data_IF_725961899388
#
_entry.id   IF_725961899388
#
_cell.length_a   1.000
_cell.length_b   1.000
_cell.length_c   1.000
_cell.angle_alpha   90.00
_cell.angle_beta   90.00
_cell.angle_gamma   90.00
#
_symmetry.space_group_name_H-M   'P 1'
#
loop_
_entity.id
_entity.type
_entity.pdbx_description
1 polymer ?
#
# COMPACT_ATOMS: atom_id res chain seq x y z
N UNK A 1 46.31 14.31 6.65
CA UNK A 1 45.29 14.01 5.19
C UNK A 1 45.34 15.31 4.88
N UNK A 2 45.33 15.21 3.37
CA UNK A 2 44.84 16.11 2.78
C UNK A 2 43.59 16.36 3.14
N UNK A 3 42.74 17.85 3.20
CA UNK A 3 41.21 18.19 2.70
C UNK A 3 40.67 17.59 2.28
N UNK A 4 41.43 17.19 0.77
CA UNK A 4 40.58 16.48 -0.07
C UNK A 4 40.21 15.22 0.23
N UNK A 5 41.40 14.25 1.13
CA UNK A 5 40.32 12.93 1.52
C UNK A 5 39.88 13.08 2.74
N UNK A 6 39.81 13.85 3.75
CA UNK A 6 38.67 14.17 4.84
C UNK A 6 37.31 14.29 3.79
N UNK A 7 37.30 15.18 2.98
CA UNK A 7 35.87 15.35 2.16
C UNK A 7 35.43 13.93 1.63
N UNK A 8 36.46 13.21 0.99
CA UNK A 8 36.16 12.06 0.32
C UNK A 8 35.86 11.24 1.64
N UNK A 9 36.19 10.80 2.59
CA UNK A 9 35.85 10.03 4.47
C UNK A 9 34.48 10.56 4.17
N UNK A 10 34.70 12.17 4.41
CA UNK A 10 32.77 12.21 5.38
C UNK A 10 31.85 12.20 3.66
N UNK A 11 32.09 12.21 2.90
CA UNK A 11 31.12 11.95 1.66
C UNK A 11 30.66 10.13 2.11
N UNK A 12 31.67 9.42 1.73
CA UNK A 12 31.39 8.15 1.93
C UNK A 12 31.11 7.40 3.00
N UNK A 13 31.03 8.34 4.64
CA UNK A 13 30.45 7.98 6.04
C UNK A 13 29.13 8.40 5.77
N UNK A 14 28.80 9.10 4.65
CA UNK A 14 27.16 10.08 4.85
C UNK A 14 26.89 9.09 3.70
N UNK A 15 27.05 8.64 2.64
CA UNK A 15 26.84 7.80 2.01
C UNK A 15 26.41 6.12 2.04
N UNK A 16 26.78 5.94 3.31
CA UNK A 16 26.68 4.88 4.04
C UNK A 16 25.86 5.05 4.95
N UNK A 17 25.75 5.98 5.81
CA UNK A 17 24.78 6.22 6.70
C UNK A 17 23.69 6.29 6.47
N UNK A 18 23.33 6.95 4.83
CA UNK A 18 22.31 7.44 3.91
C UNK A 18 21.65 5.61 3.83
N UNK A 19 22.63 5.07 3.04
CA UNK A 19 22.35 3.41 2.58
C UNK A 19 21.38 2.53 3.66
N UNK A 20 22.29 2.66 4.93
CA UNK A 20 22.00 2.14 5.95
C UNK A 20 20.45 2.39 6.30
N UNK A 21 20.67 3.46 6.46
CA UNK A 21 18.97 4.27 6.77
C UNK A 21 18.08 4.10 6.00
N UNK A 22 18.29 3.72 4.76
CA UNK A 22 17.43 3.52 3.90
C UNK A 22 17.11 1.99 3.90
N UNK A 23 17.47 1.07 3.78
CA UNK A 23 17.68 -0.51 4.28
C UNK A 23 17.06 -0.58 5.43
N UNK A 24 17.14 -0.31 6.82
CA UNK A 24 16.56 -0.15 7.84
C UNK A 24 14.54 0.12 7.45
N UNK A 25 14.73 0.96 7.17
CA UNK A 25 13.12 1.83 6.77
C UNK A 25 12.34 0.72 6.18
N UNK A 26 13.43 -0.06 5.27
CA UNK A 26 12.70 -0.89 4.01
C UNK A 26 12.55 -2.39 4.60
N UNK A 27 13.18 -2.72 5.62
CA UNK A 27 13.47 -3.92 6.24
C UNK A 27 12.53 -4.18 7.47
N UNK A 28 12.54 -2.49 8.49
CA UNK A 28 11.49 -2.56 9.80
C UNK A 28 10.31 -3.44 9.28
N UNK A 29 9.66 -3.82 10.00
CA UNK A 29 8.49 -4.09 9.93
C UNK A 29 7.83 -2.68 10.53
N UNK A 30 6.44 -2.49 10.13
CA UNK A 30 5.52 -1.98 11.34
C UNK A 30 5.40 -2.14 13.07
N UNK A 31 5.17 -1.55 13.32
CA UNK A 31 5.24 -1.71 14.87
C UNK A 31 3.71 -2.77 15.32
N UNK A 32 2.88 -2.41 14.66
CA UNK A 32 1.90 -3.43 15.22
C UNK A 32 1.92 -4.47 13.55
N UNK A 33 2.67 -4.61 13.07
CA UNK A 33 2.93 -5.50 12.60
C UNK A 33 2.19 -7.14 13.22
N UNK A 34 1.85 -8.61 11.83
CA UNK A 34 1.02 -9.22 12.39
C UNK A 34 1.63 -10.50 13.61
N UNK A 35 3.34 -10.20 13.42
CA UNK A 35 3.84 -11.39 14.22
C UNK A 35 3.75 -10.39 15.84
N UNK A 36 3.88 -9.35 16.10
CA UNK A 36 3.85 -8.37 17.41
C UNK A 36 2.62 -8.18 17.51
N UNK A 37 1.47 -8.32 16.67
CA UNK A 37 0.17 -7.94 17.31
C UNK A 37 -0.35 -10.08 17.81
N UNK A 38 0.04 -10.96 17.66
CA UNK A 38 -0.14 -11.73 17.45
C UNK A 38 1.26 -12.43 19.44
N UNK A 39 2.33 -12.13 18.96
CA UNK A 39 3.23 -11.94 20.52
C UNK A 39 1.55 -10.71 21.47
N UNK A 40 1.14 -10.24 21.44
CA UNK A 40 0.75 -9.15 22.46
C UNK A 40 -0.64 -9.67 22.46
N UNK A 41 -1.03 -10.55 21.88
CA UNK A 41 -2.23 -11.26 22.44
C UNK A 41 -2.29 -12.69 22.14
N UNK A 42 -1.67 -13.36 22.72
CA UNK A 42 -1.40 -14.41 22.93
C UNK A 42 -2.71 -15.51 23.54
N UNK A 43 -3.22 -16.93 22.60
CA UNK A 43 -4.06 -17.42 22.35
C UNK A 43 -5.33 -16.59 22.08
N UNK A 44 -5.25 -15.13 21.29
CA UNK A 44 -6.66 -14.63 20.21
C UNK A 44 -7.71 -14.03 20.61
N UNK A 45 -7.68 -14.18 22.85
CA UNK A 45 -8.51 -13.26 22.92
C UNK A 45 -8.31 -11.63 22.84
N UNK A 46 -9.33 -10.96 22.59
CA UNK A 46 -9.84 -9.62 21.95
C UNK A 46 -10.80 -9.35 22.29
N UNK A 47 -10.88 -7.90 23.18
CA UNK A 47 -11.95 -6.65 23.29
C UNK A 47 -12.60 -5.92 22.07
N UNK A 48 -11.41 -6.10 21.10
CA UNK A 48 -11.88 -5.31 19.98
C UNK A 48 -12.20 -6.32 18.58
N UNK A 49 -12.99 -5.30 17.51
CA UNK A 49 -12.60 -6.17 15.99
C UNK A 49 -11.53 -6.05 15.74
N UNK A 50 -10.57 -6.82 14.53
CA UNK A 50 -9.35 -6.45 14.41
C UNK A 50 -9.63 -6.77 12.76
N UNK A 51 -9.17 -5.42 12.41
CA UNK A 51 -8.94 -4.88 11.14
C UNK A 51 -7.37 -5.59 10.63
N UNK A 52 -6.86 -6.26 9.08
CA UNK A 52 -6.06 -6.52 8.89
C UNK A 52 -6.05 -5.72 7.49
N UNK A 53 -4.94 -4.72 7.42
CA UNK A 53 -4.57 -4.08 5.97
C UNK A 53 -3.90 -5.04 5.58
N UNK A 54 -3.74 -5.41 4.40
CA UNK A 54 -2.38 -5.80 3.90
C UNK A 54 -2.41 -5.51 2.72
N UNK A 55 -0.95 -5.31 2.35
CA UNK A 55 -0.41 -4.34 0.93
C UNK A 55 1.21 -4.33 0.62
N UNK A 56 1.35 -3.50 0.42
CA UNK A 56 2.99 -3.00 -0.12
C UNK A 56 3.22 -2.19 0.63
N UNK A 57 4.16 -1.60 0.02
CA UNK A 57 5.07 -0.01 0.68
C UNK A 57 3.92 0.86 1.37
N UNK A 58 2.99 0.99 0.58
CA UNK A 58 1.76 2.16 0.25
C UNK A 58 1.07 1.62 1.87
N UNK A 59 0.69 0.69 2.02
CA UNK A 59 0.19 0.08 3.42
C UNK A 59 1.17 -0.06 4.03
N UNK A 60 2.55 -0.30 4.10
CA UNK A 60 3.76 -0.18 5.25
C UNK A 60 3.63 1.31 6.19
N UNK A 61 3.48 2.11 4.98
CA UNK A 61 3.61 3.39 5.37
C UNK A 61 4.93 4.26 5.99
N UNK A 62 6.29 3.40 5.67
CA UNK A 62 7.33 4.01 5.70
C UNK A 62 7.92 5.12 4.98
N UNK A 63 7.43 4.74 3.45
CA UNK A 63 7.78 5.83 2.47
C UNK A 63 6.57 6.25 1.92
N UNK A 64 5.20 6.09 2.27
CA UNK A 64 4.39 6.47 2.51
C UNK A 64 3.46 7.36 3.57
N UNK A 65 2.71 8.16 3.06
CA UNK A 65 1.72 8.72 4.48
C UNK A 65 0.79 7.57 4.77
N UNK A 66 1.13 7.29 5.68
CA UNK A 66 0.10 6.29 6.62
C UNK A 66 -1.51 6.12 6.72
N UNK A 67 -2.16 6.03 5.81
CA UNK A 67 -3.64 5.94 6.19
C UNK A 67 -4.16 5.13 7.08
N UNK A 68 -3.18 4.34 7.63
CA UNK A 68 -3.78 3.42 9.15
C UNK A 68 -3.43 3.66 10.56
N UNK A 69 -2.86 5.14 10.68
CA UNK A 69 -3.00 6.12 11.45
C UNK A 69 -3.82 6.92 11.50
N UNK A 70 -4.36 7.13 10.61
CA UNK A 70 -5.94 7.80 10.27
C UNK A 70 -6.87 6.90 10.74
N UNK A 71 -6.80 5.78 10.23
CA UNK A 71 -8.16 4.56 10.31
C UNK A 71 -8.21 4.29 12.09
N UNK A 72 -7.13 4.22 12.63
CA UNK A 72 -6.92 3.95 13.89
C UNK A 72 -7.21 5.25 15.10
N UNK A 73 -7.04 6.30 14.50
CA UNK A 73 -7.60 7.36 15.39
C UNK A 73 -9.41 7.27 15.08
N UNK A 74 -9.91 7.22 13.98
CA UNK A 74 -11.03 7.86 14.01
C UNK A 74 -11.77 6.45 13.86
N UNK A 75 -11.81 5.50 14.31
CA UNK A 75 -12.20 3.65 14.77
C UNK A 75 -11.76 3.09 15.72
N UNK A 76 -11.66 3.98 16.99
CA UNK A 76 -11.10 3.08 18.60
C UNK A 76 -11.80 2.01 19.22
N UNK A 77 -12.24 1.47 18.19
CA UNK A 77 -13.31 0.28 18.31
C UNK A 77 -12.59 -0.86 17.69
N UNK A 78 -11.40 -0.67 17.16
CA UNK A 78 -11.02 -1.73 15.88
C UNK A 78 -9.74 -1.50 16.57
N UNK A 79 -8.98 -2.89 16.43
CA UNK A 79 -7.59 -2.57 16.42
C UNK A 79 -6.94 -3.21 15.14
N UNK A 80 -6.08 -2.19 14.59
CA UNK A 80 -5.56 -1.91 13.00
C UNK A 80 -3.77 -2.91 13.05
N UNK A 81 -3.56 -4.07 12.59
CA UNK A 81 -2.61 -4.79 11.93
C UNK A 81 -2.36 -4.12 10.62
N UNK A 82 -0.75 -3.49 10.37
CA UNK A 82 -0.51 -3.60 8.85
C UNK A 82 0.25 -4.52 8.76
N UNK A 83 -0.35 -5.09 7.74
CA UNK A 83 0.25 -6.46 7.47
C UNK A 83 1.17 -6.00 5.87
N UNK A 84 1.19 -4.47 5.40
CA UNK A 84 2.33 -3.92 4.25
C UNK A 84 3.67 -4.55 4.51
N UNK A 85 4.19 -5.26 3.37
CA UNK A 85 5.78 -5.31 2.89
C UNK A 85 6.23 -4.47 1.80
N UNK A 86 7.46 -3.77 2.46
CA UNK A 86 7.56 -2.84 0.82
C UNK A 86 8.27 -3.48 -0.05
N UNK A 87 7.77 -3.49 -1.18
CA UNK A 87 8.25 -3.45 -2.53
C UNK A 87 7.85 -4.70 -2.78
N UNK A 88 6.58 -5.49 -2.27
CA UNK A 88 5.97 -6.78 -2.65
C UNK A 88 4.99 -6.73 -3.67
N UNK A 89 5.11 -7.79 -4.46
CA UNK A 89 3.58 -7.73 -5.44
C UNK A 89 2.85 -8.82 -4.99
N UNK A 90 1.83 -8.82 -5.12
CA UNK A 90 0.68 -10.01 -5.18
C UNK A 90 1.15 -11.33 -5.00
N UNK A 91 1.88 -11.78 -5.75
CA UNK A 91 2.50 -13.29 -5.78
C UNK A 91 3.08 -13.68 -4.14
N UNK A 92 3.90 -12.32 -3.95
CA UNK A 92 4.89 -12.02 -1.94
C UNK A 92 3.55 -12.34 -1.25
N UNK A 93 2.52 -10.98 -1.47
CA UNK A 93 1.12 -11.50 -0.40
C UNK A 93 0.92 -12.86 -0.57
N UNK A 94 0.29 -13.51 -1.55
CA UNK A 94 -0.19 -14.85 -1.40
C UNK A 94 0.73 -15.84 -0.94
N UNK A 95 2.08 -16.02 -0.89
CA UNK A 95 3.23 -16.70 -0.50
C UNK A 95 2.65 -16.46 1.00
N UNK A 96 2.33 -15.21 1.70
CA UNK A 96 2.76 -15.41 2.97
C UNK A 96 1.06 -15.28 3.74
N UNK A 97 -0.59 -15.02 3.05
CA UNK A 97 -1.63 -15.38 3.28
C UNK A 97 -1.78 -15.79 4.67
N UNK A 98 -1.24 -16.89 4.95
CA UNK A 98 -1.21 -17.90 6.25
C UNK A 98 -0.73 -16.60 7.28
N UNK A 99 0.00 -15.91 7.85
CA UNK A 99 0.33 -14.50 8.81
C UNK A 99 -1.00 -14.01 8.87
N UNK A 100 -2.04 -13.90 7.89
CA UNK A 100 -2.80 -12.99 7.69
C UNK A 100 -4.04 -13.93 8.55
N UNK A 101 -4.09 -15.17 8.04
CA UNK A 101 -5.41 -15.80 8.33
C UNK A 101 -5.08 -16.38 9.89
N UNK A 102 -3.74 -16.73 10.02
CA UNK A 102 -3.23 -16.65 11.49
C UNK A 102 -3.99 -15.83 13.27
N UNK A 103 -4.22 -14.90 12.20
CA UNK A 103 -5.09 -13.49 13.18
C UNK A 103 -6.40 -13.46 13.34
N UNK A 104 -6.92 -14.29 12.40
CA UNK A 104 -8.35 -14.59 12.37
C UNK A 104 -9.28 -13.54 12.19
N UNK A 105 -8.61 -12.65 11.32
CA UNK A 105 -9.10 -10.94 11.01
C UNK A 105 -11.06 -11.37 11.24
N UNK A 106 -11.61 -9.81 11.98
CA UNK A 106 -13.08 -9.25 11.66
C UNK A 106 -13.16 -8.85 9.72
N UNK A 107 -12.15 -8.02 9.53
CA UNK A 107 -12.31 -7.51 8.05
C UNK A 107 -10.85 -7.48 7.63
N UNK A 108 -10.62 -7.86 6.51
CA UNK A 108 -9.30 -7.06 5.29
C UNK A 108 -9.43 -6.58 4.91
N UNK A 109 -8.84 -5.47 4.43
CA UNK A 109 -8.53 -4.83 3.15
C UNK A 109 -7.63 -4.49 2.44
N UNK A 110 -7.09 -5.04 1.39
CA UNK A 110 -5.90 -5.32 0.32
C UNK A 110 -5.65 -4.48 -0.46
N UNK A 111 -4.35 -3.83 -0.44
CA UNK A 111 -3.82 -2.87 -1.31
C UNK A 111 -2.21 -3.09 -1.75
N UNK A 112 -2.21 -4.01 -2.88
CA UNK A 112 -1.36 -4.36 -3.71
C UNK A 112 -1.71 -4.54 -5.30
N UNK A 113 -0.08 -4.12 -5.92
CA UNK A 113 -0.55 -4.41 -7.17
C UNK A 113 0.72 -3.11 -8.16
N UNK A 114 0.75 -2.07 -6.84
CA UNK A 114 1.16 -1.09 -7.05
C UNK A 114 2.93 -1.49 -8.09
N UNK A 115 3.76 -2.28 -7.04
CA UNK A 115 4.84 -3.34 -7.58
C UNK A 115 4.79 -4.25 -8.74
N UNK A 116 3.63 -4.97 -9.06
CA UNK A 116 2.83 -5.51 -10.43
C UNK A 116 2.94 -5.19 -11.05
N UNK A 117 2.62 -3.58 -11.31
CA UNK A 117 2.47 -3.28 -12.39
C UNK A 117 4.00 -2.08 -13.04
N UNK A 118 4.71 -1.77 -11.86
CA UNK A 118 6.23 -1.08 -12.14
C UNK A 118 7.00 -2.01 -12.32
N UNK A 119 6.63 -3.52 -11.73
CA UNK A 119 7.94 -4.00 -12.69
C UNK A 119 7.82 -5.02 -14.13
N UNK A 120 6.92 -4.21 -15.05
CA UNK A 120 6.50 -4.48 -16.36
C UNK A 120 7.47 -3.37 -17.04
N UNK A 121 7.67 -1.93 -16.25
CA UNK A 121 8.07 -0.74 -16.77
C UNK A 121 9.44 -1.08 -17.38
N UNK A 122 9.71 -2.18 -17.96
CA UNK A 122 11.21 -2.24 -18.66
C UNK A 122 12.54 -2.96 -17.80
N UNK A 123 13.11 -3.99 -18.64
CA UNK A 123 14.50 -4.44 -18.00
C UNK A 123 14.94 -4.15 -16.89
N UNK A 124 15.37 -2.51 -16.41
CA UNK A 124 15.58 -2.65 -14.97
C UNK A 124 15.13 -2.22 -14.34
N UNK A 125 13.94 -2.18 -13.81
CA UNK A 125 12.91 -2.65 -13.32
C UNK A 125 12.76 -3.60 -12.52
N UNK A 126 12.37 -4.51 -13.89
CA UNK A 126 12.35 -6.07 -13.69
C UNK A 126 13.27 -6.71 -13.17
N UNK A 127 14.29 -6.66 -13.28
CA UNK A 127 15.88 -7.18 -12.68
C UNK A 127 15.72 -6.91 -11.41
N UNK A 128 15.90 -5.94 -10.92
CA UNK A 128 14.93 -5.22 -9.67
C UNK A 128 14.32 -6.13 -8.42
N UNK A 129 12.99 -6.20 -9.17
CA UNK A 129 12.01 -7.15 -8.64
C UNK A 129 12.71 -8.63 -8.55
N UNK A 130 13.30 -9.24 -9.80
CA UNK A 130 13.75 -10.51 -9.72
C UNK A 130 15.26 -10.68 -8.50
N UNK A 131 15.87 -9.71 -8.16
CA UNK A 131 17.14 -9.92 -7.47
C UNK A 131 16.30 -9.52 -5.91
N UNK A 132 15.39 -9.12 -5.60
CA UNK A 132 14.16 -8.45 -4.58
C UNK A 132 13.57 -10.35 -3.98
N UNK A 133 12.77 -10.56 -4.64
CA UNK A 133 11.43 -11.26 -4.87
C UNK A 133 11.58 -12.82 -5.21
N UNK A 134 12.59 -12.99 -5.89
CA UNK A 134 12.98 -15.00 -6.43
C UNK A 134 11.71 -15.25 -7.76
N UNK A 135 10.99 -14.16 -8.28
CA UNK A 135 10.20 -14.19 -8.71
C UNK A 135 10.01 -15.49 -9.99
N UNK A 136 9.10 -16.21 -9.76
CA UNK A 136 9.38 -17.98 -10.96
C UNK A 136 9.04 -17.47 -12.12
N UNK A 137 7.94 -16.31 -12.70
CA UNK A 137 7.98 -15.97 -14.13
C UNK A 137 8.02 -14.36 -14.01
N UNK A 138 7.98 -14.12 -15.64
CA UNK A 138 8.05 -12.57 -15.60
C UNK A 138 6.59 -11.80 -14.72
N UNK A 139 6.38 -10.44 -14.03
CA UNK A 139 5.49 -10.08 -14.09
C UNK A 139 4.89 -9.56 -15.07
N UNK A 140 3.12 -9.43 -15.20
CA UNK A 140 2.52 -9.90 -16.01
C UNK A 140 1.10 -9.54 -15.27
N UNK A 141 0.14 -9.06 -16.32
CA UNK A 141 -1.63 -8.79 -15.97
C UNK A 141 -1.87 -10.23 -15.61
N UNK A 142 -1.71 -11.17 -16.09
CA UNK A 142 -1.98 -12.73 -15.88
C UNK A 142 -1.70 -13.01 -14.76
N UNK A 143 -0.45 -13.03 -14.54
CA UNK A 143 0.60 -13.11 -13.43
C UNK A 143 0.00 -12.47 -11.81
N UNK A 144 -0.46 -11.20 -12.34
CA UNK A 144 -0.86 -10.50 -10.84
C UNK A 144 -2.35 -11.04 -10.53
N UNK A 145 -3.26 -11.34 -11.55
CA UNK A 145 -4.50 -11.67 -11.94
C UNK A 145 -4.63 -13.02 -10.75
N UNK A 146 -3.92 -13.87 -10.93
CA UNK A 146 -3.56 -15.21 -10.38
C UNK A 146 -3.49 -14.99 -9.00
N UNK A 147 -2.41 -14.44 -8.94
CA UNK A 147 -2.06 -14.39 -7.33
C UNK A 147 -3.22 -13.62 -6.30
N UNK A 148 -3.11 -12.35 -6.77
CA UNK A 148 -4.70 -11.68 -6.49
C UNK A 148 -6.03 -12.69 -6.04
N UNK A 149 -6.35 -13.40 -6.94
CA UNK A 149 -7.64 -14.30 -6.74
C UNK A 149 -7.11 -15.62 -5.76
N UNK A 150 -6.12 -15.92 -5.81
CA UNK A 150 -5.64 -16.90 -4.26
C UNK A 150 -5.56 -16.05 -3.42
N UNK A 151 -5.01 -15.08 -2.99
CA UNK A 151 -5.16 -13.74 -1.65
C UNK A 151 -6.74 -13.94 -1.62
N UNK A 152 -7.57 -13.64 -2.33
CA UNK A 152 -8.98 -13.28 -1.97
C UNK A 152 -9.82 -15.12 -1.80
N UNK A 153 -9.36 -15.75 -2.47
CA UNK A 153 -10.04 -16.72 -2.23
C UNK A 153 -9.74 -17.63 -0.87
N UNK A 154 -8.44 -17.79 -0.61
CA UNK A 154 -7.56 -18.24 0.54
C UNK A 154 -8.62 -17.36 1.95
N UNK A 155 -8.78 -16.30 2.26
CA UNK A 155 -9.15 -15.18 3.14
C UNK A 155 -10.21 -15.74 2.92
N UNK A 156 -11.21 -15.59 2.43
CA UNK A 156 -12.60 -16.23 2.04
C UNK A 156 -12.85 -17.76 2.58
N UNK A 157 -11.77 -18.43 1.99
CA UNK A 157 -12.19 -20.25 2.97
C UNK A 157 -11.46 -20.42 3.86
N UNK A 158 -10.78 -19.85 4.60
CA UNK A 158 -9.91 -19.93 5.35
C UNK A 158 -10.15 -18.88 7.09
N UNK A 159 -10.90 -17.87 6.90
CA UNK A 159 -11.42 -16.73 7.87
C UNK A 159 -12.74 -16.50 7.35
N UNK A 160 -13.71 -15.67 8.36
CA UNK A 160 -14.95 -15.52 8.39
C UNK A 160 -14.84 -13.90 8.24
N UNK A 161 -13.75 -13.30 7.77
CA UNK A 161 -13.65 -11.97 7.58
C UNK A 161 -13.67 -11.29 6.26
N UNK A 162 -14.87 -10.03 6.44
CA UNK A 162 -15.57 -9.67 5.29
C UNK A 162 -14.27 -8.98 4.50
N UNK A 163 -14.20 -9.16 3.30
CA UNK A 163 -12.97 -8.65 2.70
C UNK A 163 -12.88 -7.04 1.54
N UNK A 164 -12.04 -6.12 1.96
CA UNK A 164 -12.56 -5.42 0.41
C UNK A 164 -11.00 -5.26 -0.39
N UNK A 165 -11.13 -5.30 -1.57
CA UNK A 165 -9.84 -4.71 -2.49
C UNK A 165 -9.98 -3.38 -2.60
N UNK A 166 -8.58 -2.59 -2.36
CA UNK A 166 -8.35 -1.51 -3.16
C UNK A 166 -8.53 -1.16 -4.74
N UNK A 167 -8.57 -0.55 -5.60
CA UNK A 167 -7.96 -0.20 -7.28
C UNK A 167 -6.80 0.70 -6.51
N UNK A 168 -5.51 0.63 -7.80
CA UNK A 168 -4.30 0.62 -7.52
C UNK A 168 -4.25 2.05 -7.77
N UNK A 169 -3.42 2.53 -7.29
CA UNK A 169 -3.29 4.43 -7.44
C UNK A 169 -2.70 4.64 -8.46
N UNK A 170 -2.73 5.66 -9.01
CA UNK A 170 -1.61 5.91 -10.17
C UNK A 170 -0.49 6.37 -10.41
N UNK A 171 0.22 5.73 -11.20
CA UNK A 171 1.72 6.00 -11.02
C UNK A 171 2.14 7.22 -11.78
N UNK A 172 2.88 7.94 -11.18
CA UNK A 172 2.78 9.52 -11.59
C UNK A 172 1.29 10.05 -11.51
N UNK A 173 1.32 11.57 -12.14
CA UNK A 173 0.18 12.13 -12.24
C UNK A 173 -0.01 13.18 -13.68
N UNK A 174 1.01 12.13 -14.69
CA UNK A 174 -0.02 12.70 -15.88
C UNK A 174 -0.83 11.61 -16.17
N UNK A 175 -2.17 12.07 -16.87
CA UNK A 175 -2.72 10.97 -17.64
C UNK A 175 -2.11 10.32 -18.75
N UNK A 176 -1.66 11.10 -19.77
CA UNK A 176 -1.11 10.57 -20.98
C UNK A 176 0.08 9.73 -20.98
N UNK A 177 1.02 9.89 -19.59
CA UNK A 177 1.67 8.37 -19.32
C UNK A 177 1.47 7.11 -19.34
N UNK A 178 2.34 6.10 -20.15
CA UNK A 178 2.09 4.76 -20.31
C UNK A 178 1.58 4.28 -18.62
N UNK A 179 2.67 4.72 -17.34
CA UNK A 179 2.83 4.26 -16.36
C UNK A 179 1.05 4.54 -15.01
N UNK A 180 0.75 5.70 -15.61
CA UNK A 180 -0.90 6.53 -15.29
C UNK A 180 -1.26 4.73 -15.50
N UNK A 181 -1.87 4.86 -17.23
CA UNK A 181 -2.41 4.39 -18.05
C UNK A 181 -2.74 2.66 -17.74
N UNK A 182 -1.05 2.58 -17.09
CA UNK A 182 -1.21 0.84 -17.06
C UNK A 182 -1.60 0.65 -15.56
N UNK A 183 -1.60 1.17 -14.75
CA UNK A 183 -2.33 1.19 -13.05
C UNK A 183 -3.88 1.47 -13.32
N UNK A 184 -4.54 1.80 -14.35
CA UNK A 184 -5.81 1.40 -15.13
C UNK A 184 -6.22 -0.23 -15.26
N UNK A 185 -5.45 -0.27 -16.24
CA UNK A 185 -5.77 -1.90 -16.77
C UNK A 185 -5.95 -2.82 -15.18
N UNK A 186 -4.32 -2.36 -14.55
CA UNK A 186 -4.74 -3.74 -13.33
C UNK A 186 -5.29 -3.35 -12.68
N UNK A 187 -6.22 -1.92 -12.15
CA UNK A 187 -7.56 -1.66 -11.27
C UNK A 187 -8.56 -2.42 -12.11
N UNK A 188 -8.73 -2.43 -13.32
CA UNK A 188 -9.53 -3.71 -13.78
C UNK A 188 -9.87 -4.56 -13.41
N UNK A 189 -8.68 -5.54 -13.43
CA UNK A 189 -8.77 -6.69 -12.87
C UNK A 189 -8.88 -6.57 -11.10
N UNK A 190 -8.46 -5.53 -10.21
CA UNK A 190 -9.33 -5.73 -8.97
C UNK A 190 -10.66 -5.23 -9.22
N UNK A 191 -11.41 -4.53 -10.17
CA UNK A 191 -13.09 -4.36 -10.10
C UNK A 191 -13.33 -5.92 -10.54
N UNK A 192 -12.58 -7.00 -11.29
CA UNK A 192 -13.59 -7.75 -11.43
C UNK A 192 -12.90 -9.05 -10.65
N UNK A 193 -12.17 -9.17 -9.94
CA UNK A 193 -11.80 -9.85 -9.15
C UNK A 193 -13.05 -9.51 -8.03
N UNK A 194 -13.05 -8.68 -7.64
CA UNK A 194 -13.72 -8.05 -6.13
C UNK A 194 -15.31 -8.77 -6.88
N UNK A 195 -16.02 -7.82 -8.11
CA UNK A 195 -17.18 -8.46 -8.74
C UNK A 195 -17.48 -9.92 -8.30
N UNK A 196 -16.42 -11.15 -9.10
CA UNK A 196 -16.40 -12.36 -8.92
C UNK A 196 -16.26 -13.22 -8.07
N UNK A 197 -15.63 -12.73 -7.12
CA UNK A 197 -15.62 -13.21 -5.56
C UNK A 197 -16.60 -12.75 -4.19
N UNK A 198 -17.39 -11.44 -4.45
CA UNK A 198 -18.72 -11.07 -4.32
C UNK A 198 -17.66 -10.77 -2.70
N UNK A 199 -16.43 -9.49 -3.09
CA UNK A 199 -16.39 -8.70 -1.98
C UNK A 199 -15.95 -7.69 -2.46
N UNK A 200 -15.90 -6.48 -1.26
CA UNK A 200 -15.96 -5.19 -1.43
C UNK A 200 -14.79 -4.43 -2.42
N UNK A 201 -15.32 -3.77 -3.31
CA UNK A 201 -14.37 -2.50 -3.95
C UNK A 201 -14.69 -1.33 -3.24
N UNK A 202 -13.10 -0.84 -3.14
CA UNK A 202 -12.57 0.42 -2.89
C UNK A 202 -11.99 0.86 -4.05
N UNK A 203 -12.44 2.04 -4.17
CA UNK A 203 -12.28 2.87 -6.23
C UNK A 203 -11.37 3.79 -5.72
N UNK A 204 -9.82 3.45 -4.93
CA UNK A 204 -8.92 4.46 -4.47
C UNK A 204 -8.28 5.18 -5.51
N UNK A 205 -8.16 4.10 -6.87
CA UNK A 205 -7.23 4.95 -8.42
C UNK A 205 -8.96 6.16 -8.56
N UNK A 206 -9.79 5.72 -8.41
CA UNK A 206 -11.40 6.73 -8.89
C UNK A 206 -11.03 7.99 -8.01
N UNK A 207 -10.61 7.94 -6.86
CA UNK A 207 -11.39 8.93 -6.18
C UNK A 207 -9.98 9.94 -5.96
N UNK A 208 -9.01 9.36 -5.99
CA UNK A 208 -7.59 9.98 -6.88
C UNK A 208 -7.73 11.02 -7.82
N UNK A 209 -8.41 10.37 -8.87
CA UNK A 209 -8.11 11.16 -10.07
C UNK A 209 -9.29 11.69 -10.17
N UNK A 210 -10.42 12.06 -9.70
CA UNK A 210 -11.55 12.59 -9.25
C UNK A 210 -11.30 14.00 -8.45
N UNK A 211 -9.87 13.70 -8.02
CA UNK A 211 -9.51 14.63 -6.68
C UNK A 211 -8.55 15.52 -8.25
N UNK A 212 -7.22 14.99 -8.49
CA UNK A 212 -6.73 15.66 -9.30
C UNK A 212 -7.52 16.45 -10.40
N UNK A 213 -8.55 15.75 -10.80
CA UNK A 213 -9.58 16.43 -12.09
C UNK A 213 -10.23 17.85 -11.31
N UNK A 214 -10.31 17.70 -9.90
CA UNK A 214 -11.10 18.61 -9.39
C UNK A 214 -10.14 19.77 -9.04
N UNK A 215 -8.28 19.45 -9.12
CA UNK A 215 -7.98 20.91 -9.06
C UNK A 215 -7.78 21.78 -10.39
N UNK A 216 -7.16 23.46 -9.90
CA UNK A 216 -6.85 23.81 -10.91
C UNK A 216 -5.38 23.07 -11.92
N UNK A 217 -5.86 23.07 -13.63
CA UNK A 217 -4.85 22.17 -14.53
C UNK A 217 -3.63 22.66 -14.02
N UNK A 218 -3.22 21.66 -14.22
CA UNK A 218 -1.76 21.18 -13.99
C UNK A 218 -1.16 21.44 -15.85
N UNK A 219 -0.13 22.45 -15.93
CA UNK A 219 0.46 22.24 -17.20
C UNK A 219 1.54 21.83 -17.42
N UNK A 220 2.15 21.62 -16.44
CA UNK A 220 3.01 20.72 -16.42
C UNK A 220 2.91 19.16 -15.36
N UNK A 221 2.35 18.11 -15.56
CA UNK A 221 2.17 17.15 -15.02
C UNK A 221 2.71 16.27 -14.58
N UNK A 222 3.18 15.68 -13.81
CA UNK A 222 4.46 15.35 -13.11
C UNK A 222 4.53 14.08 -13.26
N UNK A 223 4.91 13.76 -14.72
CA UNK A 223 4.93 11.87 -14.96
C UNK A 223 6.28 11.39 -13.98
N UNK A 224 6.10 9.63 -14.11
CA UNK A 224 6.44 8.89 -14.09
C UNK A 224 7.73 8.90 -14.05
N UNK A 225 8.80 9.09 -13.21
CA UNK A 225 10.42 9.00 -13.76
C UNK A 225 10.87 7.86 -13.10
N UNK A 226 11.94 7.24 -13.67
CA UNK A 226 12.95 5.83 -12.78
C UNK A 226 12.69 5.89 -11.07
N UNK A 227 11.69 5.42 -10.81
CA UNK A 227 11.28 4.56 -9.22
C UNK A 227 12.76 4.80 -7.97
N UNK A 228 13.68 4.55 -8.45
CA UNK A 228 14.59 4.56 -8.04
C UNK A 228 15.28 5.54 -7.86
N UNK A 229 15.40 6.56 -8.42
CA UNK A 229 16.12 8.27 -8.43
C UNK A 229 14.90 8.74 -7.57
N UNK A 230 13.94 8.78 -7.84
CA UNK A 230 13.12 9.95 -7.43
C UNK A 230 12.48 9.44 -5.42
N UNK A 231 12.57 7.99 -5.50
CA UNK A 231 12.50 7.32 -4.05
C UNK A 231 13.42 7.77 -3.23
N UNK A 232 15.30 7.46 -3.65
CA UNK A 232 15.99 8.34 -3.29
C UNK A 232 16.52 9.71 -2.78
N UNK A 233 15.95 10.72 -3.61
CA UNK A 233 15.93 11.78 -3.06
C UNK A 233 14.89 12.17 -2.31
N UNK A 234 13.81 11.86 -2.47
CA UNK A 234 12.62 11.96 -1.11
C UNK A 234 12.91 11.61 0.40
N UNK A 235 13.57 10.36 -0.04
CA UNK A 235 14.10 9.30 1.00
C UNK A 235 15.17 10.56 2.13
N UNK A 236 16.15 10.97 1.27
CA UNK A 236 17.06 12.11 1.66
C UNK A 236 16.44 12.99 1.93
N UNK A 237 15.75 14.21 1.12
CA UNK A 237 14.63 14.79 1.94
C UNK A 237 14.34 14.62 3.22
N UNK A 238 13.52 13.34 3.51
CA UNK A 238 13.24 13.50 4.51
C UNK A 238 13.99 13.23 5.84
N UNK A 239 14.97 12.10 5.74
CA UNK A 239 16.10 11.84 6.53
C UNK A 239 17.07 12.58 7.15
N UNK A 240 17.43 13.64 6.39
CA UNK A 240 18.16 14.89 6.65
C UNK A 240 18.31 16.25 6.79
N UNK A 241 16.75 16.37 5.74
CA UNK A 241 16.54 17.66 5.65
C UNK A 241 15.15 18.09 6.89
N UNK A 242 14.84 16.27 7.50
CA UNK A 242 13.36 16.77 7.79
C UNK A 242 12.31 17.51 7.43
N UNK A 243 12.28 17.34 6.23
CA UNK A 243 11.19 17.93 5.44
C UNK A 243 9.79 16.49 5.46
N UNK A 244 8.49 17.16 5.74
CA UNK A 244 7.33 16.48 5.61
C UNK A 244 7.26 15.70 4.29
N UNK A 245 6.48 14.57 3.96
CA UNK A 245 5.90 14.20 3.22
C UNK A 245 5.65 15.25 1.99
N UNK A 246 4.49 15.94 2.41
CA UNK A 246 3.67 17.16 1.55
C UNK A 246 4.85 18.39 0.82
N UNK A 247 5.75 18.73 1.69
CA UNK A 247 6.82 19.21 1.65
C UNK A 247 7.80 18.87 0.04
N UNK A 248 8.26 17.82 0.35
CA UNK A 248 8.61 16.57 -0.66
C UNK A 248 7.38 16.44 -1.87
N UNK A 249 6.28 16.11 -1.98
CA UNK A 249 5.62 15.96 -2.73
C UNK A 249 5.51 17.14 -3.63
N UNK A 250 4.89 18.48 -2.72
CA UNK A 250 5.22 19.80 -3.68
C UNK A 250 6.59 20.16 -4.54
N UNK A 251 7.80 19.99 -3.93
CA UNK A 251 9.13 19.96 -4.07
C UNK A 251 9.39 19.34 -5.67
N UNK A 252 8.77 18.20 -5.43
CA UNK A 252 8.50 17.41 -6.94
C UNK A 252 7.72 17.37 -7.64
N UNK A 253 6.55 17.78 -7.58
CA UNK A 253 5.46 18.42 -8.19
C UNK A 253 4.22 17.75 -8.39
N UNK A 254 4.11 16.88 -7.42
CA UNK A 254 3.36 15.87 -7.46
C UNK A 254 1.96 16.79 -6.67
N UNK A 255 0.98 16.31 -6.21
CA UNK A 255 0.05 17.02 -5.19
C UNK A 255 -1.15 15.74 -4.74
N UNK A 256 -0.99 14.46 -4.91
CA UNK A 256 -1.01 13.46 -4.16
C UNK A 256 0.00 12.43 -3.74
N UNK A 257 1.07 12.36 -4.53
CA UNK A 257 2.33 11.10 -4.46
C UNK A 257 3.15 12.02 -4.43
N UNK A 258 4.96 11.27 -3.22
CA UNK A 258 5.35 11.97 -2.77
C UNK A 258 6.51 12.10 -3.83
N UNK A 259 6.58 10.74 -4.59
CA UNK A 259 7.61 10.14 -5.25
C UNK A 259 7.38 9.70 -6.53
N UNK A 260 5.92 9.78 -7.04
CA UNK A 260 5.51 9.37 -8.29
C UNK A 260 4.71 8.13 -7.99
N UNK A 261 5.35 7.60 -7.00
CA UNK A 261 4.27 5.95 -6.21
C UNK A 261 3.75 6.03 -4.31
N UNK A 262 4.15 6.30 -3.97
CA UNK A 262 3.88 6.80 -2.30
C UNK A 262 2.87 7.53 -2.16
N UNK A 263 1.75 7.88 -1.75
CA UNK A 263 0.78 8.66 -1.21
C UNK A 263 1.45 9.80 -0.19
N UNK A 264 0.76 10.77 -0.74
CA UNK A 264 1.41 11.94 0.55
C UNK A 264 0.21 11.99 1.74
N UNK A 265 -0.21 12.92 2.48
CA UNK A 265 -1.01 13.36 3.43
C UNK A 265 -2.82 13.19 2.70
N UNK A 266 -2.85 13.46 1.39
CA UNK A 266 -4.18 13.72 0.97
C UNK A 266 -4.34 12.52 0.29
N UNK A 267 -3.33 12.20 -0.48
CA UNK A 267 -3.57 10.47 -1.10
C UNK A 267 -3.92 9.52 0.19
N UNK A 268 -3.58 9.45 1.28
CA UNK A 268 -3.87 8.69 2.12
C UNK A 268 -5.01 9.04 2.88
N UNK A 269 -5.43 10.29 2.77
CA UNK A 269 -6.47 10.44 3.73
C UNK A 269 -7.72 9.91 2.79
N UNK A 270 -7.90 9.85 1.75
CA UNK A 270 -8.66 9.65 0.43
C UNK A 270 -8.50 7.85 0.50
N UNK A 271 -7.22 7.31 0.79
CA UNK A 271 -7.66 5.99 0.88
C UNK A 271 -8.56 5.52 2.48
N UNK A 272 -7.65 6.03 3.55
CA UNK A 272 -8.42 6.11 5.09
C UNK A 272 -9.83 6.54 4.84
N UNK A 273 -10.79 6.93 4.00
CA UNK A 273 -12.01 7.43 3.91
C UNK A 273 -12.73 6.86 3.58
N UNK A 274 -12.26 5.39 2.23
CA UNK A 274 -12.66 4.37 1.36
C UNK A 274 -12.62 3.28 2.96
N UNK A 275 -11.53 3.23 2.88
CA UNK A 275 -11.71 2.00 4.28
C UNK A 275 -12.60 2.39 5.45
N UNK A 276 -12.39 3.42 6.00
CA UNK A 276 -13.42 4.18 7.54
C UNK A 276 -14.93 3.30 6.70
N UNK A 277 -15.18 3.89 5.71
CA UNK A 277 -16.40 3.51 5.00
C UNK A 277 -17.09 1.89 5.21
N UNK A 278 -15.95 1.39 4.59
CA UNK A 278 -16.24 -0.02 4.65
C UNK A 278 -16.38 -0.95 5.95
N UNK A 279 -15.34 0.21 7.21
CA UNK A 279 -15.11 -1.12 8.38
C UNK A 279 -16.48 -0.48 9.20
N UNK A 280 -17.19 0.35 9.31
CA UNK A 280 -18.19 1.08 9.59
C UNK A 280 -19.56 0.30 9.12
N UNK A 281 -19.22 -0.12 7.95
CA UNK A 281 -20.77 -0.95 7.33
C UNK A 281 -19.88 -2.64 7.70
N UNK A 282 -18.80 -2.91 8.30
CA UNK A 282 -18.67 -4.08 8.74
C UNK A 282 -19.50 -4.39 10.49
N UNK A 283 -19.24 -3.39 10.86
CA UNK A 283 -19.73 -2.36 12.04
C UNK A 283 -21.35 -3.05 12.23
N UNK A 284 -22.23 -2.40 11.61
CA UNK A 284 -23.25 -2.57 11.16
C UNK A 284 -24.02 -4.04 11.13
N UNK A 285 -23.24 -4.19 10.31
CA UNK A 285 -23.38 -5.53 9.88
C UNK A 285 -23.06 -6.54 11.25
N UNK A 286 -22.48 -6.41 11.81
CA UNK A 286 -22.09 -7.73 12.57
C UNK A 286 -23.35 -7.22 14.00
N UNK A 287 -23.21 -5.95 13.75
CA UNK A 287 -24.29 -5.68 15.08
C UNK A 287 -25.58 -6.32 15.10
N UNK A 288 -26.51 -6.02 13.58
CA UNK A 288 -27.13 -6.51 12.82
C UNK A 288 -27.08 -8.05 12.97
N UNK A 289 -26.65 -8.90 12.71
CA UNK A 289 -26.53 -10.50 13.20
C UNK A 289 -26.57 -10.83 14.80
N UNK A 290 -25.53 -9.94 15.62
CA UNK A 290 -26.01 -10.01 16.62
C UNK A 290 -27.02 -9.91 17.33
N UNK A 291 -27.69 -8.91 17.00
CA UNK A 291 -29.20 -8.74 17.16
C UNK A 291 -30.50 -9.65 16.85
N UNK A 292 -30.00 -10.19 15.63
CA UNK A 292 -30.54 -11.27 15.11
C UNK A 292 -32.04 -10.95 14.26
N UNK A 293 -31.16 -9.87 13.44
CA UNK A 293 -31.69 -9.36 12.47
C UNK A 293 -31.23 -9.98 11.19
N UNK A 294 -32.31 -10.31 10.06
CA UNK A 294 -31.89 -10.40 8.93
C UNK A 294 -31.39 -9.56 8.10
N UNK A 295 -30.07 -10.30 7.53
CA UNK A 295 -29.27 -9.04 6.51
C UNK A 295 -30.11 -8.76 5.18
N UNK A 296 -29.47 -7.34 4.96
CA UNK A 296 -30.16 -7.11 3.32
C UNK A 296 -29.82 -7.66 2.64
N UNK A 297 -30.44 -8.45 1.48
CA UNK A 297 -29.93 -9.36 0.06
C UNK A 297 -28.99 -8.12 -0.72
N UNK A 298 -28.01 -8.95 -1.10
CA UNK A 298 -27.02 -7.96 -2.14
C UNK A 298 -27.95 -7.39 -2.87
N UNK A 299 -27.63 -6.21 -3.20
CA UNK A 299 -28.52 -5.53 -4.47
C UNK A 299 -27.24 -5.86 -5.51
#
# INVERSE_FOLDING_TARGET
MSPLNILLIISLVFFVLSYLGLAHMRLEPPRNDPASYLLAHPGGIRERLLAVCAGDSITHGAVSASYLDLLAARLPDWDFVNAGVNSELAFNLAARIERIIELRPDAVTVLIGTNDVNATFGLRSLLGYYAIHRLPERPNPLFFRENLLLVVRRLKQETKARIALFSIPPIGEDPHHYAYLRTEEYSSIVREIAKLEEVGYLPLRERLVDYLESLPPNRHPTAFRHFGIAQRRSMRSRLILGRSLDEISAANGFRILVDGIHLNTHGAAIAADLAESFFRECERTMDRVNAGEALPTPT
#
